data_IF_566907911623
#
_entry.id   IF_566907911623
#
_cell.length_a   1.000
_cell.length_b   1.000
_cell.length_c   1.000
_cell.angle_alpha   90.00
_cell.angle_beta   90.00
_cell.angle_gamma   90.00
#
_symmetry.space_group_name_H-M   'P 1'
#
loop_
_entity.id
_entity.type
_entity.pdbx_description
1 polymer ?
#
# COMPACT_ATOMS: atom_id res chain seq x y z
N UNK A 1 -32.54 32.45 24.02
CA UNK A 1 -31.17 30.82 23.42
C UNK A 1 -29.94 31.39 25.03
N UNK A 2 -30.36 30.37 25.89
CA UNK A 2 -29.99 30.00 26.98
C UNK A 2 -28.63 30.40 27.24
N UNK A 3 -28.19 31.48 28.37
CA UNK A 3 -26.24 31.71 28.40
C UNK A 3 -25.89 30.25 28.42
N UNK A 4 -26.54 29.42 29.72
CA UNK A 4 -26.20 28.59 30.30
C UNK A 4 -26.00 26.84 29.14
N UNK A 5 -26.23 27.31 27.83
CA UNK A 5 -26.53 26.33 27.00
C UNK A 5 -24.78 26.76 25.80
N UNK A 6 -24.55 27.70 25.90
CA UNK A 6 -23.25 28.22 25.24
C UNK A 6 -22.00 27.89 26.24
N UNK A 7 -22.26 27.74 27.20
CA UNK A 7 -21.24 27.39 28.22
C UNK A 7 -20.79 25.85 28.74
N UNK A 8 -21.26 25.52 27.79
CA UNK A 8 -21.12 23.45 28.35
C UNK A 8 -20.42 23.45 27.24
N UNK A 9 -20.94 24.07 25.30
CA UNK A 9 -19.97 23.80 24.71
C UNK A 9 -18.11 24.50 24.63
N UNK A 10 -17.94 25.05 25.62
CA UNK A 10 -16.94 25.54 26.26
C UNK A 10 -16.04 24.65 26.62
N UNK A 11 -17.26 23.64 27.60
CA UNK A 11 -16.46 22.86 28.17
C UNK A 11 -15.80 21.37 28.01
N UNK A 12 -16.33 21.31 26.48
CA UNK A 12 -16.26 19.88 25.83
C UNK A 12 -14.58 20.11 25.15
N UNK A 13 -14.10 21.24 24.74
CA UNK A 13 -12.69 21.76 24.11
C UNK A 13 -11.64 21.50 25.14
N UNK A 14 -11.46 21.38 25.84
CA UNK A 14 -10.46 21.02 26.84
C UNK A 14 -9.94 19.10 27.01
N UNK A 15 -10.68 18.36 26.60
CA UNK A 15 -10.62 17.29 26.63
C UNK A 15 -9.24 17.11 25.39
N UNK A 16 -7.85 17.61 25.85
CA UNK A 16 -6.73 17.08 25.02
C UNK A 16 -6.57 15.88 25.38
N UNK A 17 -5.98 14.94 23.88
CA UNK A 17 -5.74 14.16 23.87
C UNK A 17 -4.00 14.09 24.68
N UNK A 18 -3.62 13.65 25.62
CA UNK A 18 -2.58 13.69 26.25
C UNK A 18 -1.69 12.30 25.54
N UNK A 19 -0.64 12.79 24.58
CA UNK A 19 -0.09 11.33 23.84
C UNK A 19 0.81 10.85 25.12
N UNK A 20 0.69 10.12 24.95
CA UNK A 20 1.15 9.29 26.57
C UNK A 20 2.33 8.38 25.48
N UNK A 21 3.73 8.84 25.76
CA UNK A 21 4.77 8.52 24.77
C UNK A 21 4.88 7.02 25.54
N UNK A 22 4.28 5.95 25.04
CA UNK A 22 4.73 4.89 24.98
C UNK A 22 5.58 4.21 23.86
N UNK A 23 6.76 4.58 24.30
CA UNK A 23 8.20 3.90 23.74
C UNK A 23 7.83 2.41 23.21
N UNK A 24 6.99 2.30 22.12
CA UNK A 24 6.52 0.86 21.56
C UNK A 24 8.28 0.76 21.05
N UNK A 25 9.59 0.71 21.54
CA UNK A 25 10.44 0.38 20.67
C UNK A 25 10.90 0.01 19.44
N UNK A 26 9.65 -1.50 19.14
CA UNK A 26 9.85 -2.10 18.18
C UNK A 26 9.00 -1.97 17.21
N UNK A 27 7.82 -1.33 17.01
CA UNK A 27 6.74 -0.87 16.31
C UNK A 27 7.14 0.45 15.65
N UNK A 28 7.78 1.32 16.29
CA UNK A 28 8.28 2.90 15.84
C UNK A 28 9.34 2.94 14.96
N UNK A 29 10.12 1.66 15.35
CA UNK A 29 11.56 1.45 14.39
C UNK A 29 11.24 0.87 13.16
N UNK A 30 10.21 -0.13 13.09
CA UNK A 30 10.18 -0.86 11.69
C UNK A 30 9.03 -0.09 10.94
N UNK A 31 8.34 0.42 11.62
CA UNK A 31 7.89 1.83 10.41
C UNK A 31 8.66 2.56 10.04
N UNK A 32 9.41 3.42 10.43
CA UNK A 32 10.37 4.12 10.70
C UNK A 32 11.56 3.37 9.32
N UNK A 33 11.87 2.82 8.92
CA UNK A 33 12.17 1.60 8.65
C UNK A 33 11.96 1.21 7.12
N UNK A 34 10.84 0.97 7.28
CA UNK A 34 9.53 0.61 6.38
C UNK A 34 9.90 1.94 5.23
N UNK A 35 9.47 2.87 5.45
CA UNK A 35 9.60 4.36 5.10
C UNK A 35 10.75 4.84 4.37
N UNK A 36 11.69 4.55 5.06
CA UNK A 36 13.03 4.80 4.38
C UNK A 36 13.62 4.02 3.35
N UNK A 37 13.41 2.36 3.35
CA UNK A 37 12.99 1.53 2.37
C UNK A 37 12.86 2.15 1.23
N UNK A 38 10.82 2.38 1.27
CA UNK A 38 10.41 2.94 0.37
C UNK A 38 10.41 3.96 -0.18
N UNK A 39 10.97 4.92 0.12
CA UNK A 39 11.78 6.29 -0.43
C UNK A 39 12.40 6.16 -1.31
N UNK A 40 13.66 5.36 -0.06
CA UNK A 40 15.32 4.92 -1.54
C UNK A 40 14.96 3.87 -3.01
N UNK A 41 13.91 3.03 -2.44
CA UNK A 41 13.59 2.29 -3.91
C UNK A 41 12.75 3.29 -4.96
N UNK A 42 12.22 4.30 -4.28
CA UNK A 42 11.61 5.42 -5.46
C UNK A 42 12.77 6.85 -5.90
N UNK A 43 13.76 6.13 -5.70
CA UNK A 43 14.69 7.73 -5.88
C UNK A 43 15.21 6.98 -6.71
N UNK A 44 14.91 7.81 -8.20
CA UNK A 44 15.74 7.38 -9.88
C UNK A 44 17.61 7.91 -9.65
N UNK A 45 17.80 8.42 -9.00
CA UNK A 45 19.34 8.96 -8.52
C UNK A 45 20.22 7.75 -7.39
N UNK A 46 19.38 6.70 -7.14
CA UNK A 46 20.06 5.66 -6.61
C UNK A 46 19.98 4.63 -7.85
N UNK A 47 20.85 3.79 -8.16
CA UNK A 47 21.10 2.73 -9.06
C UNK A 47 20.30 1.71 -8.85
N UNK A 48 19.93 1.01 -9.88
CA UNK A 48 19.09 -0.16 -9.77
C UNK A 48 18.80 -1.00 -9.25
N UNK A 49 20.17 -1.75 -9.14
CA UNK A 49 20.27 -2.38 -8.19
C UNK A 49 20.12 -2.39 -6.73
N UNK A 50 20.42 -1.24 -6.24
CA UNK A 50 19.95 -0.48 -4.89
C UNK A 50 18.54 -0.57 -4.70
N UNK A 51 18.00 0.35 -5.62
CA UNK A 51 16.81 0.39 -5.34
C UNK A 51 16.10 -1.03 -4.88
N UNK A 52 16.35 -2.13 -6.17
CA UNK A 52 16.52 -3.56 -6.14
C UNK A 52 16.10 -3.83 -4.68
N UNK A 53 17.41 -3.67 -3.91
CA UNK A 53 17.56 -3.82 -2.30
C UNK A 53 17.02 -3.56 -1.80
N UNK A 54 16.44 -2.06 -1.76
CA UNK A 54 15.76 -1.62 -0.98
C UNK A 54 14.09 -2.04 -0.99
N UNK A 55 14.00 -2.47 -1.98
CA UNK A 55 12.62 -2.75 -2.33
C UNK A 55 12.67 -4.46 -1.40
N UNK A 56 13.49 -4.78 -1.70
CA UNK A 56 13.33 -6.71 -0.94
C UNK A 56 13.41 -6.63 0.50
N UNK A 57 14.40 -5.45 0.95
CA UNK A 57 13.81 -4.81 1.94
C UNK A 57 12.52 -4.71 2.69
N UNK A 58 11.96 -3.49 2.41
CA UNK A 58 10.81 -3.48 2.61
C UNK A 58 9.70 -4.52 2.42
N UNK A 59 9.70 -5.43 1.42
CA UNK A 59 9.07 -6.47 0.91
C UNK A 59 9.54 -7.06 2.46
N UNK A 60 9.95 -7.29 3.08
CA UNK A 60 10.59 -8.25 4.17
C UNK A 60 9.88 -7.54 5.67
N UNK A 61 9.91 -6.41 5.63
CA UNK A 61 8.84 -5.65 6.68
C UNK A 61 7.76 -6.40 6.41
N UNK A 62 7.04 -5.83 5.70
CA UNK A 62 5.53 -5.92 5.04
C UNK A 62 5.00 -7.13 5.16
N UNK A 63 5.48 -8.73 4.63
CA UNK A 63 5.49 -9.76 4.68
C UNK A 63 5.36 -10.40 6.47
N UNK A 64 6.05 -9.53 7.49
CA UNK A 64 5.46 -10.04 8.72
C UNK A 64 4.52 -9.47 9.37
N UNK A 65 3.67 -8.59 8.39
CA UNK A 65 2.56 -7.75 9.25
C UNK A 65 1.54 -8.64 8.64
N UNK A 66 0.07 -8.13 9.48
CA UNK A 66 -1.47 -9.41 9.12
C UNK A 66 -1.73 -8.39 7.78
N UNK A 67 -2.42 -9.16 7.00
CA UNK A 67 -3.23 -8.83 5.98
C UNK A 67 -4.10 -7.74 5.99
N UNK A 68 -4.01 -6.77 6.53
CA UNK A 68 -4.79 -5.22 6.70
C UNK A 68 -4.67 -4.58 5.77
N UNK A 69 -5.50 -3.74 5.51
CA UNK A 69 -5.56 -2.36 4.46
C UNK A 69 -4.47 -1.43 4.36
N UNK A 70 -3.75 -1.64 5.55
CA UNK A 70 -2.56 -0.99 5.52
C UNK A 70 -1.52 -1.71 4.82
N UNK A 71 -1.39 -3.05 5.02
CA UNK A 71 -0.61 -3.90 4.71
C UNK A 71 -0.22 -4.07 3.18
N UNK A 72 -1.80 -4.05 2.51
CA UNK A 72 -1.90 -3.74 1.42
C UNK A 72 -1.63 -2.56 0.67
N UNK A 73 -1.92 -1.19 0.79
CA UNK A 73 -1.56 -0.19 0.25
C UNK A 73 -0.01 0.07 0.53
N UNK A 74 0.69 -1.00 1.35
CA UNK A 74 2.91 -0.64 0.92
C UNK A 74 2.51 -2.02 -0.07
N UNK A 75 2.18 -3.03 -0.11
CA UNK A 75 2.18 -4.02 -1.20
C UNK A 75 2.26 -2.67 -3.06
N UNK A 76 1.30 -2.32 -2.95
CA UNK A 76 0.48 -1.41 -3.82
C UNK A 76 2.21 -0.79 -3.86
N UNK A 77 2.60 0.18 -3.38
CA UNK A 77 3.74 1.24 -3.34
C UNK A 77 4.60 0.25 -3.77
N UNK A 78 5.19 -1.07 -2.88
CA UNK A 78 6.17 -1.71 -3.44
C UNK A 78 5.47 -2.58 -5.62
N UNK A 79 4.62 -2.36 -5.39
CA UNK A 79 4.46 -2.48 -7.47
C UNK A 79 5.00 -1.83 -8.01
N UNK A 80 4.67 -0.10 -7.46
CA UNK A 80 5.13 1.18 -8.14
C UNK A 80 6.12 0.97 -8.30
N UNK A 81 7.22 0.73 -7.11
CA UNK A 81 8.69 0.61 -7.30
C UNK A 81 9.02 -0.15 -8.34
N UNK A 82 8.73 -1.27 -8.32
CA UNK A 82 8.56 -2.15 -9.66
C UNK A 82 8.81 -1.93 -10.56
N UNK A 83 7.42 -1.21 -11.34
CA UNK A 83 6.83 -0.70 -12.20
C UNK A 83 7.75 0.72 -12.91
N UNK A 84 8.23 1.39 -11.72
CA UNK A 84 8.98 2.85 -12.47
C UNK A 84 10.40 2.51 -12.32
N UNK A 85 10.82 1.12 -12.17
CA UNK A 85 11.84 0.20 -12.12
C UNK A 85 11.85 -0.64 -13.38
N UNK A 86 11.15 -0.37 -14.44
CA UNK A 86 10.84 -1.80 -15.46
C UNK A 86 11.36 -2.88 -15.16
N UNK A 87 11.19 -3.13 -13.99
CA UNK A 87 10.89 -4.52 -13.12
C UNK A 87 9.52 -5.30 -13.39
N UNK A 88 9.28 -5.57 -15.08
CA UNK A 88 8.10 -5.86 -14.97
C UNK A 88 7.82 -7.23 -14.61
N UNK A 89 8.55 -8.57 -14.50
CA UNK A 89 8.03 -9.53 -13.75
C UNK A 89 7.94 -9.76 -12.51
N UNK A 90 8.80 -9.26 -11.91
CA UNK A 90 8.55 -8.43 -10.10
C UNK A 90 7.39 -7.57 -10.03
N UNK A 91 7.12 -7.15 -10.70
CA UNK A 91 5.41 -6.15 -11.06
C UNK A 91 4.06 -6.99 -11.12
N UNK A 92 4.49 -7.83 -11.80
CA UNK A 92 3.77 -8.95 -12.35
C UNK A 92 3.10 -9.63 -10.93
N UNK A 93 4.70 -9.73 -10.29
CA UNK A 93 4.04 -11.08 -9.16
C UNK A 93 4.10 -11.03 -7.75
N UNK A 94 4.16 -9.05 -7.40
CA UNK A 94 3.71 -8.56 -6.39
C UNK A 94 2.52 -8.47 -6.41
N UNK A 95 1.78 -8.06 -7.45
CA UNK A 95 0.22 -7.77 -8.12
C UNK A 95 -0.38 -9.19 -8.01
N UNK A 96 -0.14 -9.98 -8.49
CA UNK A 96 -0.58 -11.41 -8.00
C UNK A 96 -0.73 -11.50 -6.93
N UNK A 97 0.01 -11.14 -5.83
CA UNK A 97 0.51 -11.30 -4.46
C UNK A 97 -1.20 -10.54 -3.78
N UNK A 98 -1.16 -9.25 -4.23
CA UNK A 98 -2.40 -8.16 -3.81
C UNK A 98 -3.40 -8.68 -4.43
N UNK A 99 -3.71 -9.72 -5.52
CA UNK A 99 -4.99 -9.80 -5.65
C UNK A 99 -5.90 -11.05 -4.83
N UNK A 100 -4.63 -12.27 -4.38
CA UNK A 100 -4.09 -13.02 -3.47
C UNK A 100 -5.04 -12.27 -2.29
N UNK A 101 -4.55 -11.33 -1.85
CA UNK A 101 -4.32 -10.83 -0.30
C UNK A 101 -5.84 -10.13 -0.42
N UNK A 102 -6.28 -9.39 -1.50
CA UNK A 102 -7.24 -8.85 -1.15
C UNK A 102 -8.62 -9.83 -1.30
N UNK A 103 -8.47 -11.03 -2.35
CA UNK A 103 -9.80 -11.87 -2.01
C UNK A 103 -9.73 -12.43 -0.71
N UNK A 104 -8.82 -12.86 0.09
CA UNK A 104 -8.63 -13.20 1.35
C UNK A 104 -9.23 -12.44 2.58
N UNK A 105 -8.83 -11.34 2.15
CA UNK A 105 -9.49 -9.88 3.15
C UNK A 105 -10.88 -9.26 2.95
N UNK A 106 -11.53 -10.21 1.72
CA UNK A 106 -12.63 -9.61 0.86
C UNK A 106 -12.78 -8.17 0.69
N UNK A 107 -11.49 -7.69 0.33
CA UNK A 107 -11.49 -6.16 -0.17
C UNK A 107 -11.56 -5.70 -1.34
N UNK A 108 -12.74 -5.76 -1.61
CA UNK A 108 -12.99 -5.32 -3.34
C UNK A 108 -12.51 -4.24 -3.50
N UNK A 109 -12.02 -2.93 -3.14
CA UNK A 109 -11.68 -2.00 -3.51
C UNK A 109 -9.98 -1.93 -3.95
N UNK A 110 -9.38 -2.80 -2.84
CA UNK A 110 -8.13 -2.96 -3.42
C UNK A 110 -7.98 -4.71 -4.77
N UNK A 111 -9.25 -4.98 -4.40
CA UNK A 111 -9.22 -6.06 -5.55
C UNK A 111 -9.18 -5.44 -6.81
N UNK A 112 -9.86 -4.50 -7.26
CA UNK A 112 -10.26 -3.42 -8.02
C UNK A 112 -8.90 -2.90 -8.76
N UNK A 113 -7.96 -1.94 -7.51
CA UNK A 113 -7.08 -1.75 -8.34
C UNK A 113 -5.93 -2.68 -8.19
N UNK A 114 -5.67 -4.10 -7.91
CA UNK A 114 -4.94 -5.01 -8.20
C UNK A 114 -5.50 -5.75 -9.26
N UNK A 115 -7.04 -6.27 -10.04
CA UNK A 115 -6.69 -6.45 -11.42
C UNK A 115 -6.58 -5.23 -12.12
N UNK A 116 -6.50 -3.89 -11.57
CA UNK A 116 -6.23 -2.62 -12.89
C UNK A 116 -4.75 -2.94 -13.19
N UNK A 117 -3.97 -3.22 -12.33
CA UNK A 117 -2.84 -3.34 -12.02
C UNK A 117 -1.82 -4.66 -13.34
N UNK A 118 -3.02 -5.48 -13.04
CA UNK A 118 -2.41 -6.83 -14.15
C UNK A 118 -2.82 -6.56 -15.37
N UNK A 119 -4.15 -5.61 -15.51
CA UNK A 119 -4.35 -5.46 -17.01
C UNK A 119 -3.35 -4.24 -17.80
N UNK A 120 -2.45 -3.56 -16.66
CA UNK A 120 -1.29 -2.85 -17.19
C UNK A 120 -0.28 -3.24 -17.62
N UNK A 121 -0.17 -4.07 -16.90
CA UNK A 121 0.92 -5.35 -17.16
C UNK A 121 0.70 -5.81 -18.76
N UNK A 122 -0.38 -6.60 -18.84
CA UNK A 122 -0.69 -7.49 -20.04
C UNK A 122 -0.71 -6.07 -21.18
N UNK A 123 -1.07 -5.21 -20.86
CA UNK A 123 -1.17 -4.03 -22.19
C UNK A 123 0.33 -3.93 -22.18
N UNK A 124 1.35 -3.72 -21.34
CA UNK A 124 2.69 -3.24 -22.06
C UNK A 124 3.21 -4.65 -22.10
N UNK A 125 3.00 -5.30 -21.97
CA UNK A 125 3.42 -6.62 -22.24
C UNK A 125 2.86 -7.34 -23.96
N UNK A 126 1.96 -6.13 -24.60
CA UNK A 126 0.88 -6.27 -25.34
C UNK A 126 0.49 -7.16 -25.55
N UNK A 127 -0.09 -8.20 -24.93
CA UNK A 127 -1.06 -9.48 -24.47
C UNK A 127 -2.47 -8.95 -24.51
N UNK A 128 -2.89 -9.02 -25.83
CA UNK A 128 -4.50 -8.47 -25.41
C UNK A 128 -5.49 -9.80 -25.30
N UNK A 129 -5.52 -10.99 -24.86
CA UNK A 129 -6.14 -12.01 -24.59
C UNK A 129 -6.29 -11.86 -22.39
N UNK A 130 -4.93 -11.46 -21.96
CA UNK A 130 -4.95 -11.45 -20.59
C UNK A 130 -5.56 -10.04 -20.16
N UNK A 131 -5.09 -8.86 -21.02
CA UNK A 131 -5.80 -7.47 -20.84
C UNK A 131 -7.36 -7.35 -20.76
N UNK A 132 -7.74 -8.47 -21.81
CA UNK A 132 -9.49 -8.31 -21.63
C UNK A 132 -10.14 -8.97 -20.75
N UNK A 133 -9.45 -10.30 -19.80
CA UNK A 133 -9.64 -11.23 -18.72
C UNK A 133 -9.65 -10.28 -17.42
N UNK A 134 -8.66 -9.72 -17.46
CA UNK A 134 -8.39 -8.93 -16.37
C UNK A 134 -9.41 -7.40 -16.26
N UNK A 135 -9.51 -6.67 -17.50
CA UNK A 135 -10.92 -5.86 -17.79
C UNK A 135 -12.34 -6.66 -17.12
N UNK A 136 -12.09 -8.05 -17.97
CA UNK A 136 -13.73 -8.62 -17.17
C UNK A 136 -13.76 -8.60 -15.92
N UNK A 137 -13.11 -8.78 -15.27
CA UNK A 137 -12.76 -8.92 -13.98
C UNK A 137 -13.10 -7.40 -13.06
N UNK A 138 -12.40 -6.59 -13.41
CA UNK A 138 -13.19 -5.20 -13.21
C UNK A 138 -14.03 -5.11 -13.21
N UNK A 139 -14.96 -5.01 -14.51
CA UNK A 139 -16.31 -4.62 -14.92
C UNK A 139 -17.12 -5.75 -14.08
N UNK A 140 -16.82 -6.70 -13.47
CA UNK A 140 -18.01 -6.83 -12.78
C UNK A 140 -17.79 -6.97 -11.47
N UNK A 141 -16.73 -6.13 -10.82
CA UNK A 141 -16.46 -5.67 -9.33
C UNK A 141 -17.39 -4.15 -9.18
N UNK A 142 -17.72 -3.37 -10.31
CA UNK A 142 -18.00 -2.41 -10.43
C UNK A 142 -20.18 -2.09 -10.81
#
# INVERSE_FOLDING_TARGET
MNKKVLLIFFLLSLIGCKKTNRVNTSEDTNKDSLVFFLEKANNDSVSYNARQAYTKKAIELISKEKNDSMNRVNYFKVANRYYNMDALEDYKSITLLLVEKSLEAKDTMSLIKAYSYMSDYYVTKNISDSTYIYNYKLEKLY
#
